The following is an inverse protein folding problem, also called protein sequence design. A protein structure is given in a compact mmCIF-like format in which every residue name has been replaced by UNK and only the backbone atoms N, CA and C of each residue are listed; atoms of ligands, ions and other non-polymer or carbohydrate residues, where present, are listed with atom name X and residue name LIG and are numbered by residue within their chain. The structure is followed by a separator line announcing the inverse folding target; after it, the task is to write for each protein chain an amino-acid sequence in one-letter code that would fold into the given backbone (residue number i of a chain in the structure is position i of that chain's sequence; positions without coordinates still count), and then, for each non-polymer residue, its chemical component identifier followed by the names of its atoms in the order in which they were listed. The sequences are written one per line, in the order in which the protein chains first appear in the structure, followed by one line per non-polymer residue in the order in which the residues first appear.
data_IF_979690115629
#
_entry.id   IF_979690115629
#
_cell.length_a   1.000
_cell.length_b   1.000
_cell.length_c   1.000
_cell.angle_alpha   90.00
_cell.angle_beta   90.00
_cell.angle_gamma   90.00
#
_symmetry.space_group_name_H-M   'P 1'
#
loop_
_entity.id
_entity.type
_entity.pdbx_description
1 polymer ?
#
# COMPACT_ATOMS: atom_id res chain seq x y z
N UNK A 1 11.62 42.97 6.89
CA UNK A 1 10.92 41.98 7.18
C UNK A 1 11.05 41.12 5.47
N UNK A 2 11.98 40.56 4.83
CA UNK A 2 12.12 39.92 3.19
C UNK A 2 11.73 38.46 3.38
N UNK A 3 10.57 38.24 2.69
CA UNK A 3 10.21 36.87 2.20
C UNK A 3 10.71 36.53 1.16
N UNK A 4 11.47 36.03 0.84
CA UNK A 4 12.52 35.04 0.07
C UNK A 4 11.29 34.41 -0.93
N UNK A 5 10.89 34.38 -2.00
CA UNK A 5 9.86 33.21 -2.19
C UNK A 5 10.88 32.36 -3.24
N UNK A 6 10.46 31.12 -2.09
CA UNK A 6 11.49 29.88 -2.85
C UNK A 6 10.92 29.25 -4.18
N UNK A 7 10.86 30.13 -4.98
CA UNK A 7 10.11 29.47 -6.23
C UNK A 7 11.21 28.33 -6.68
N UNK A 8 10.59 26.97 -6.66
CA UNK A 8 10.52 25.56 -6.69
C UNK A 8 10.08 25.90 -8.35
N UNK A 9 11.02 26.27 -9.39
CA UNK A 9 11.00 25.71 -10.61
C UNK A 9 11.49 24.11 -10.64
N UNK A 10 10.37 23.43 -11.07
CA UNK A 10 10.67 22.07 -11.68
C UNK A 10 11.82 21.59 -12.20
N UNK A 11 12.79 21.07 -11.60
CA UNK A 11 14.33 21.50 -12.48
C UNK A 11 13.61 20.52 -13.42
N UNK A 12 13.34 20.37 -14.70
CA UNK A 12 13.27 19.45 -15.62
C UNK A 12 14.20 18.48 -15.66
N UNK A 13 13.18 17.29 -14.91
CA UNK A 13 14.37 16.31 -14.74
C UNK A 13 13.74 15.17 -15.92
N UNK A 14 14.56 15.50 -17.20
CA UNK A 14 15.41 14.79 -18.14
C UNK A 14 16.05 15.42 -18.69
N UNK A 15 17.68 15.26 -17.89
CA UNK A 15 18.74 15.28 -18.89
C UNK A 15 18.72 14.00 -19.28
N UNK A 16 18.52 14.17 -20.91
CA UNK A 16 18.62 13.26 -22.12
C UNK A 16 19.13 12.02 -21.42
N UNK A 17 18.30 11.06 -21.46
CA UNK A 17 19.11 9.80 -21.76
C UNK A 17 19.59 9.43 -22.45
N UNK A 18 20.81 9.77 -22.86
CA UNK A 18 21.94 9.31 -24.04
C UNK A 18 21.61 8.70 -25.06
N UNK A 19 21.21 9.25 -26.19
CA UNK A 19 20.55 8.52 -27.57
C UNK A 19 21.12 7.49 -27.97
N UNK A 20 21.38 6.56 -27.56
CA UNK A 20 21.45 5.11 -27.59
C UNK A 20 19.73 4.78 -28.00
N UNK A 21 19.66 3.14 -28.15
CA UNK A 21 18.61 3.05 -28.04
C UNK A 21 18.22 2.24 -26.93
N UNK A 22 17.27 2.61 -26.26
CA UNK A 22 17.03 2.14 -24.72
C UNK A 22 16.80 0.57 -24.70
N UNK A 23 17.18 -0.86 -23.90
CA UNK A 23 16.30 -1.48 -24.48
C UNK A 23 14.98 -1.50 -23.50
N UNK A 24 14.16 -1.93 -24.21
CA UNK A 24 12.92 -2.01 -24.08
C UNK A 24 11.76 -3.52 -23.80
N UNK A 25 11.42 -3.77 -22.51
CA UNK A 25 9.85 -4.90 -22.78
C UNK A 25 8.94 -4.57 -22.03
N UNK A 26 8.00 -4.85 -23.38
CA UNK A 26 7.05 -4.68 -23.33
C UNK A 26 5.81 -6.28 -22.97
N UNK A 27 4.50 -6.28 -22.08
CA UNK A 27 3.68 -7.16 -21.64
C UNK A 27 2.36 -6.24 -22.25
N UNK A 28 0.97 -7.25 -22.14
CA UNK A 28 0.29 -7.13 -22.21
C UNK A 28 -0.37 -5.44 -21.87
N UNK A 29 0.13 -5.33 -20.57
CA UNK A 29 -0.17 -4.04 -19.79
C UNK A 29 0.58 -3.39 -19.20
N UNK A 30 1.72 -3.63 -19.25
CA UNK A 30 3.12 -2.59 -19.10
C UNK A 30 4.19 -2.86 -20.06
N UNK A 31 4.95 -1.61 -19.96
CA UNK A 31 5.99 -0.92 -20.78
C UNK A 31 7.37 -0.99 -19.79
N UNK A 32 8.65 -1.52 -20.34
CA UNK A 32 9.44 -0.85 -19.62
C UNK A 32 10.76 -0.65 -20.31
N UNK A 33 11.06 0.49 -19.67
CA UNK A 33 12.31 1.32 -20.24
C UNK A 33 13.34 1.11 -19.31
N UNK A 34 14.59 0.71 -19.42
CA UNK A 34 15.55 0.58 -18.64
C UNK A 34 16.68 0.97 -19.77
N UNK A 35 17.83 1.36 -18.43
CA UNK A 35 19.29 0.97 -19.10
C UNK A 35 19.76 -0.21 -19.85
N UNK A 36 21.20 -0.29 -20.45
CA UNK A 36 21.59 -1.48 -21.02
C UNK A 36 22.26 -2.30 -19.90
N UNK A 37 22.73 -2.19 -18.81
CA UNK A 37 23.08 -2.32 -17.44
C UNK A 37 21.63 -2.75 -16.57
N UNK A 38 20.82 -2.56 -16.84
CA UNK A 38 19.31 -2.79 -16.14
C UNK A 38 18.42 -3.80 -16.67
N UNK A 39 18.78 -4.47 -18.03
CA UNK A 39 18.18 -4.83 -19.07
C UNK A 39 18.08 -6.28 -18.98
N UNK A 40 19.00 -6.67 -18.08
CA UNK A 40 18.86 -8.29 -18.13
C UNK A 40 18.08 -8.65 -16.64
N UNK A 41 18.47 -7.64 -15.36
CA UNK A 41 17.67 -7.66 -14.49
C UNK A 41 16.02 -7.76 -14.37
N UNK A 42 15.89 -6.42 -15.63
CA UNK A 42 14.64 -5.85 -15.57
C UNK A 42 14.12 -6.95 -16.35
N UNK A 43 14.50 -7.77 -17.73
CA UNK A 43 14.13 -9.16 -18.23
C UNK A 43 13.54 -9.92 -17.60
N UNK A 44 14.40 -10.49 -16.54
CA UNK A 44 13.73 -11.42 -15.17
C UNK A 44 12.77 -11.51 -15.00
N UNK A 45 12.36 -10.31 -14.73
CA UNK A 45 11.45 -10.17 -13.46
C UNK A 45 9.84 -9.84 -14.54
N UNK A 46 10.00 -9.01 -15.74
CA UNK A 46 9.02 -9.16 -16.50
C UNK A 46 7.43 -9.29 -16.28
N UNK A 47 7.59 -10.85 -16.69
CA UNK A 47 6.46 -11.85 -16.72
C UNK A 47 6.12 -12.09 -15.21
N UNK A 48 6.62 -11.92 -13.88
CA UNK A 48 6.39 -11.46 -12.90
C UNK A 48 5.92 -10.61 -12.29
N UNK A 49 6.23 -8.99 -12.91
CA UNK A 49 5.77 -7.92 -12.02
C UNK A 49 4.50 -7.87 -12.81
N UNK A 50 4.10 -8.22 -14.44
CA UNK A 50 3.06 -7.80 -14.57
C UNK A 50 2.17 -9.06 -14.67
N UNK A 51 2.16 -10.20 -14.28
CA UNK A 51 1.23 -11.07 -13.47
C UNK A 51 0.75 -10.51 -12.19
N UNK A 52 1.71 -10.30 -11.18
CA UNK A 52 1.36 -8.92 -9.72
C UNK A 52 0.68 -8.03 -10.19
N UNK A 53 0.91 -7.17 -10.95
CA UNK A 53 0.25 -6.10 -11.48
C UNK A 53 -1.57 -6.29 -11.63
N UNK A 54 -1.70 -7.35 -12.77
CA UNK A 54 -3.27 -8.49 -13.13
C UNK A 54 -3.69 -8.85 -11.72
N UNK A 55 -2.74 -9.31 -10.76
CA UNK A 55 -3.76 -9.61 -9.50
C UNK A 55 -3.91 -8.62 -8.91
N UNK A 56 -3.44 -7.30 -8.86
CA UNK A 56 -4.12 -6.12 -7.63
C UNK A 56 -5.40 -5.95 -8.51
N UNK A 57 -5.50 -5.86 -9.75
CA UNK A 57 -6.61 -4.67 -10.35
C UNK A 57 -7.32 -5.92 -10.21
N UNK A 58 -7.77 -7.33 -10.03
CA UNK A 58 -8.43 -8.14 -9.43
C UNK A 58 -8.75 -8.04 -7.94
N UNK A 59 -7.60 -8.07 -7.29
CA UNK A 59 -7.86 -7.71 -5.39
C UNK A 59 -8.90 -6.55 -5.01
N UNK A 60 -8.42 -5.56 -6.78
CA UNK A 60 -9.02 -4.42 -5.78
C UNK A 60 -10.21 -3.59 -6.67
N UNK A 61 -10.74 -4.95 -7.55
CA UNK A 61 -11.86 -4.97 -7.92
C UNK A 61 -12.40 -3.31 -9.38
N UNK A 62 -10.77 -3.54 -10.39
CA UNK A 62 -10.61 -2.15 -10.99
C UNK A 62 -10.28 -2.98 -12.32
N UNK A 63 -11.01 -2.42 -13.25
CA UNK A 63 -10.77 -3.46 -15.27
C UNK A 63 -9.61 -3.13 -15.04
N UNK A 64 -8.36 -3.84 -16.04
CA UNK A 64 -7.69 -4.25 -16.52
C UNK A 64 -7.77 -2.38 -17.03
N UNK A 65 -6.50 -2.17 -17.50
CA UNK A 65 -6.32 -1.23 -18.63
C UNK A 65 -5.93 -1.76 -20.05
N UNK A 66 -6.42 -0.84 -21.09
CA UNK A 66 -6.33 -1.10 -22.48
C UNK A 66 -4.77 -1.22 -23.15
N UNK A 67 -5.00 -1.35 -23.99
CA UNK A 67 -3.36 -1.50 -24.65
C UNK A 67 -2.77 0.46 -24.84
N UNK A 68 -3.97 1.42 -24.80
CA UNK A 68 -3.78 2.53 -24.85
C UNK A 68 -3.22 3.16 -23.67
N UNK A 69 -3.46 2.14 -22.60
CA UNK A 69 -2.95 2.87 -21.25
C UNK A 69 -2.33 2.10 -20.53
N UNK A 70 -1.29 1.06 -21.40
CA UNK A 70 -0.59 0.36 -20.45
C UNK A 70 1.11 1.51 -19.15
N UNK A 71 1.24 1.02 -17.85
CA UNK A 71 1.63 1.58 -17.18
C UNK A 71 3.21 1.38 -18.07
N UNK A 72 3.83 2.41 -18.03
CA UNK A 72 5.57 2.82 -18.50
C UNK A 72 5.84 2.66 -17.36
N UNK A 73 6.96 1.57 -16.84
CA UNK A 73 7.79 1.42 -16.36
C UNK A 73 9.47 2.02 -16.60
N UNK A 74 9.84 2.93 -15.78
CA UNK A 74 11.48 3.52 -15.94
C UNK A 74 12.43 2.64 -15.17
N UNK A 75 13.26 2.24 -15.23
CA UNK A 75 14.31 1.39 -14.03
C UNK A 75 15.10 2.12 -14.54
N UNK A 76 16.05 3.00 -13.74
CA UNK A 76 16.62 3.84 -13.82
C UNK A 76 18.34 3.61 -12.75
N UNK A 77 18.85 3.23 -13.48
CA UNK A 77 20.13 2.79 -12.58
C UNK A 77 20.82 3.61 -12.13
N UNK A 78 20.91 5.29 -12.22
CA UNK A 78 21.96 6.04 -11.58
C UNK A 78 21.49 6.37 -10.43
N UNK A 79 20.45 5.67 -9.04
CA UNK A 79 20.43 5.98 -7.71
C UNK A 79 20.42 6.79 -7.47
N UNK A 80 19.97 8.35 -8.50
CA UNK A 80 19.40 9.80 -7.91
C UNK A 80 18.21 9.99 -6.87
N UNK A 81 17.41 8.59 -7.15
CA UNK A 81 16.21 8.62 -6.61
C UNK A 81 16.12 7.78 -5.53
N UNK A 82 16.04 9.09 -4.71
CA UNK A 82 15.59 8.69 -2.76
C UNK A 82 14.11 7.33 -2.90
N UNK A 83 13.42 7.78 -4.14
CA UNK A 83 11.74 7.44 -4.13
C UNK A 83 11.35 6.87 -5.12
N UNK A 84 10.89 5.84 -5.36
CA UNK A 84 9.61 5.59 -6.77
C UNK A 84 8.93 7.12 -7.45
N UNK A 85 9.00 7.57 -8.60
CA UNK A 85 8.05 8.47 -8.54
C UNK A 85 7.08 8.02 -9.79
N UNK A 86 5.19 8.29 -9.55
CA UNK A 86 4.61 8.06 -10.13
C UNK A 86 4.37 9.05 -10.74
N UNK A 87 3.97 9.24 -12.28
CA UNK A 87 3.24 10.83 -13.07
C UNK A 87 2.61 10.11 -14.10
N UNK A 88 0.81 10.45 -13.70
CA UNK A 88 0.11 9.98 -14.64
C UNK A 88 -0.15 8.01 -15.10
N UNK A 89 0.50 7.69 -15.80
CA UNK A 89 1.15 6.49 -16.30
C UNK A 89 2.32 6.23 -16.46
N UNK A 90 3.35 6.42 -15.59
CA UNK A 90 4.33 6.77 -15.66
C UNK A 90 5.56 5.90 -13.84
N UNK A 91 5.56 5.12 -13.70
CA UNK A 91 6.19 4.71 -12.74
C UNK A 91 7.65 4.59 -12.76
N UNK A 92 8.57 5.58 -12.09
CA UNK A 92 9.97 5.73 -12.88
C UNK A 92 11.35 5.01 -11.19
N UNK A 93 11.62 3.91 -11.25
CA UNK A 93 12.22 3.22 -9.90
C UNK A 93 13.53 3.48 -10.05
N UNK A 94 14.28 3.54 -9.01
CA UNK A 94 15.92 3.14 -8.76
C UNK A 94 15.89 1.71 -8.53
N UNK A 95 17.35 1.38 -9.29
CA UNK A 95 17.59 0.12 -9.02
C UNK A 95 18.13 0.00 -7.66
N UNK A 96 17.14 -1.38 -6.45
CA UNK A 96 17.58 -0.96 -5.71
C UNK A 96 18.91 -1.87 -4.86
N UNK A 97 20.10 -1.47 -5.08
CA UNK A 97 20.97 -2.25 -5.17
C UNK A 97 21.24 -2.03 -3.62
N UNK A 98 21.28 -1.36 -2.90
CA UNK A 98 22.01 -1.21 -1.60
C UNK A 98 20.50 -1.93 -0.66
N UNK A 99 19.24 -2.10 -1.14
CA UNK A 99 18.49 -3.10 -0.27
C UNK A 99 18.62 -4.44 -0.91
N UNK A 100 19.14 -4.46 -1.80
CA UNK A 100 19.25 -5.95 -2.42
C UNK A 100 20.26 -6.39 -1.84
N UNK A 101 21.37 -5.75 -1.47
CA UNK A 101 22.62 -6.13 -0.88
C UNK A 101 22.66 -6.04 1.30
N UNK A 102 21.75 -5.66 1.61
CA UNK A 102 21.32 -5.20 3.01
C UNK A 102 20.22 -6.38 3.10
N UNK A 103 19.89 -6.80 2.15
CA UNK A 103 18.41 -8.17 2.83
C UNK A 103 18.89 -9.10 2.11
N UNK A 104 20.16 -9.31 1.55
CA UNK A 104 20.54 -10.54 1.23
C UNK A 104 20.39 -11.31 -0.42
N UNK A 105 19.16 -10.32 -0.94
CA UNK A 105 18.32 -10.70 -1.97
C UNK A 105 19.39 -10.20 -3.43
N UNK A 106 18.85 -11.20 -4.50
CA UNK A 106 19.36 -10.62 -5.73
C UNK A 106 18.60 -9.34 -6.13
N UNK A 107 19.30 -8.46 -7.18
CA UNK A 107 18.78 -7.15 -7.38
C UNK A 107 17.35 -7.54 -8.36
N UNK A 108 17.57 -8.38 -8.89
CA UNK A 108 15.68 -9.44 -9.71
C UNK A 108 15.17 -9.08 -8.53
N UNK A 109 15.31 -9.86 -7.75
CA UNK A 109 13.93 -9.86 -6.06
C UNK A 109 13.96 -8.62 -5.62
N UNK A 110 14.59 -7.99 -5.16
CA UNK A 110 14.73 -6.36 -4.89
C UNK A 110 14.07 -5.94 -6.06
N UNK A 111 14.62 -5.60 -7.09
CA UNK A 111 13.58 -4.93 -7.95
C UNK A 111 11.92 -4.91 -7.90
N UNK A 112 11.77 -6.57 -8.38
CA UNK A 112 10.78 -7.17 -8.09
C UNK A 112 9.61 -6.54 -6.73
N UNK A 113 9.81 -6.56 -5.56
CA UNK A 113 9.40 -6.07 -4.45
C UNK A 113 9.05 -4.94 -4.41
N UNK A 114 10.09 -3.66 -4.98
CA UNK A 114 9.73 -2.45 -4.93
C UNK A 114 8.85 -2.03 -5.66
N UNK A 115 8.64 -2.85 -7.14
CA UNK A 115 7.87 -2.56 -7.93
C UNK A 115 6.91 -2.88 -7.77
N UNK A 116 6.48 -4.25 -6.81
CA UNK A 116 5.66 -4.61 -5.69
C UNK A 116 4.74 -4.23 -5.25
N UNK A 117 5.16 -3.10 -4.61
CA UNK A 117 4.44 -1.88 -3.22
C UNK A 117 4.41 -0.73 -4.27
N UNK A 118 4.91 -0.15 -5.22
CA UNK A 118 4.27 0.77 -6.34
C UNK A 118 3.40 0.59 -7.28
N UNK A 119 3.06 -0.57 -7.67
CA UNK A 119 2.07 -0.93 -8.72
C UNK A 119 0.85 -1.29 -7.25
N UNK A 120 1.15 -2.21 -5.73
CA UNK A 120 -0.35 -2.61 -5.22
C UNK A 120 -0.82 -0.49 -5.30
N UNK A 121 0.40 0.01 -4.35
CA UNK A 121 -0.07 1.58 -4.35
C UNK A 121 -0.67 2.35 -5.20
N UNK A 122 -0.33 1.99 -6.63
CA UNK A 122 -1.01 2.68 -8.22
C UNK A 122 -2.59 2.09 -7.98
N UNK A 123 -2.52 0.86 -8.22
CA UNK A 123 -3.91 0.11 -8.35
C UNK A 123 -4.69 0.51 -7.64
N UNK A 124 -4.53 0.95 -6.14
CA UNK A 124 -5.58 0.84 -4.98
C UNK A 124 -5.36 2.77 -5.65
N UNK A 125 -4.69 3.50 -5.37
CA UNK A 125 -4.86 4.45 -6.25
C UNK A 125 -6.65 4.91 -7.13
N UNK A 126 -5.94 3.84 -8.21
CA UNK A 126 -6.88 4.04 -9.52
C UNK A 126 -8.21 3.39 -8.53
N UNK A 127 -8.57 2.26 -7.62
CA UNK A 127 -9.49 1.92 -6.93
C UNK A 127 -9.99 2.68 -6.26
N UNK A 128 -9.45 3.67 -5.54
CA UNK A 128 -10.25 4.90 -4.35
C UNK A 128 -10.43 6.15 -5.49
N UNK A 129 -9.97 6.44 -6.48
CA UNK A 129 -10.73 7.58 -7.59
C UNK A 129 -12.03 7.06 -8.18
N UNK A 130 -12.28 5.76 -8.68
CA UNK A 130 -13.49 5.43 -9.02
C UNK A 130 -14.57 5.63 -7.92
N UNK A 131 -14.07 5.79 -6.33
CA UNK A 131 -15.08 4.71 -5.59
C UNK A 131 -15.13 6.28 -4.71
N UNK A 132 -16.26 6.93 -4.11
CA UNK A 132 -16.76 7.96 -3.66
C UNK A 132 -16.81 7.30 -1.67
N UNK A 133 -15.48 7.21 -1.05
CA UNK A 133 -14.90 6.95 -0.11
C UNK A 133 -15.80 7.84 0.97
N UNK A 134 -16.24 7.43 2.14
CA UNK A 134 -17.05 8.37 2.66
C UNK A 134 -15.96 8.39 4.04
N UNK A 135 -15.80 10.01 4.53
CA UNK A 135 -14.74 10.09 5.21
C UNK A 135 -14.62 9.40 6.63
N UNK A 136 -15.87 8.67 7.26
CA UNK A 136 -15.25 7.79 8.52
C UNK A 136 -14.68 6.39 8.08
N UNK A 137 -14.31 5.80 6.56
CA UNK A 137 -13.83 5.24 6.35
C UNK A 137 -11.96 5.68 5.63
N UNK A 138 -12.22 7.12 5.83
CA UNK A 138 -10.65 7.55 5.60
C UNK A 138 -9.15 6.49 6.03
N UNK A 139 -9.56 6.19 7.70
CA UNK A 139 -8.75 5.63 8.22
C UNK A 139 -8.38 4.09 7.78
N UNK A 140 -9.51 3.48 7.41
CA UNK A 140 -8.91 2.14 6.77
C UNK A 140 -8.40 2.64 5.27
N UNK A 141 -8.75 3.32 4.55
CA UNK A 141 -7.73 3.20 3.20
C UNK A 141 -6.66 3.70 3.74
N UNK A 142 -6.37 4.38 4.39
CA UNK A 142 -5.06 5.30 4.68
C UNK A 142 -4.27 3.49 5.52
N UNK A 143 -4.87 3.15 6.07
CA UNK A 143 -4.17 1.70 7.01
C UNK A 143 -4.04 0.39 6.05
N UNK A 144 -5.09 0.52 4.79
CA UNK A 144 -4.65 -0.47 4.02
C UNK A 144 -3.58 -0.30 2.77
N UNK A 145 -3.44 1.16 2.47
CA UNK A 145 -1.91 1.62 1.82
C UNK A 145 -1.27 1.11 2.72
N UNK A 146 -0.59 1.75 3.90
CA UNK A 146 -0.01 1.11 5.03
C UNK A 146 0.34 -0.18 4.90
N UNK A 147 -0.82 -1.05 4.88
CA UNK A 147 -0.39 -2.43 4.91
C UNK A 147 -0.08 -3.36 3.59
N UNK A 148 0.11 -2.47 2.34
CA UNK A 148 0.75 -2.69 1.33
C UNK A 148 2.12 -2.45 1.23
N UNK A 149 2.48 -1.42 1.90
CA UNK A 149 3.89 -1.33 2.05
C UNK A 149 4.63 -1.99 2.94
N UNK A 150 3.81 -2.96 4.01
CA UNK A 150 4.84 -3.48 4.99
C UNK A 150 4.63 -5.15 4.44
N UNK A 151 3.93 -5.41 3.89
CA UNK A 151 2.83 -6.94 3.37
C UNK A 151 4.26 -7.29 2.10
N UNK A 152 4.73 -5.92 1.17
CA UNK A 152 5.73 -6.49 0.27
C UNK A 152 6.70 -5.25 -0.01
N UNK A 153 7.10 -4.76 1.39
CA UNK A 153 8.31 -4.67 1.84
C UNK A 153 9.53 -5.55 1.84
N UNK A 154 10.83 -4.68 1.74
CA UNK A 154 11.98 -5.47 2.48
C UNK A 154 11.94 -6.14 3.82
N UNK A 155 11.37 -4.78 4.52
CA UNK A 155 11.27 -4.91 5.93
C UNK A 155 10.10 -5.62 6.34
N UNK A 156 10.48 -6.86 6.37
CA UNK A 156 9.40 -8.08 7.88
C UNK A 156 9.79 -7.50 8.96
N UNK A 157 10.67 -6.90 9.34
CA UNK A 157 10.94 -6.58 10.72
C UNK A 157 10.05 -5.22 11.25
N UNK A 158 9.60 -4.56 10.05
CA UNK A 158 8.76 -3.58 10.79
C UNK A 158 7.30 -3.66 10.40
N UNK A 159 7.07 -4.88 11.12
CA UNK A 159 5.43 -5.48 11.50
C UNK A 159 5.17 -3.86 12.13
N UNK A 160 3.84 -3.19 11.79
CA UNK A 160 3.63 -1.90 12.85
C UNK A 160 3.88 -2.08 13.73
N UNK A 161 5.02 -1.27 13.98
CA UNK A 161 6.05 -1.75 15.68
C UNK A 161 4.97 -2.09 16.75
N UNK A 162 5.02 -3.68 17.28
CA UNK A 162 4.43 -3.45 18.35
C UNK A 162 4.65 -2.43 19.52
N UNK A 163 4.79 -1.71 19.11
CA UNK A 163 5.51 -0.23 20.27
C UNK A 163 3.92 0.16 20.47
N UNK A 164 3.06 0.89 19.14
CA UNK A 164 1.73 1.64 19.25
C UNK A 164 0.73 0.55 19.50
N UNK A 165 0.83 -0.66 19.19
CA UNK A 165 -0.82 -1.42 19.95
C UNK A 165 -0.57 -2.16 21.20
N UNK A 166 0.30 -3.12 21.34
CA UNK A 166 0.59 -4.03 22.36
C UNK A 166 0.93 -2.70 23.74
N UNK A 167 1.21 -1.83 23.98
CA UNK A 167 1.26 -0.59 25.17
C UNK A 167 0.06 -0.49 25.39
N UNK A 168 -0.35 -0.69 24.38
CA UNK A 168 -2.45 -0.32 24.83
C UNK A 168 -3.50 -1.46 24.93
N UNK A 169 -2.34 -2.58 24.15
CA UNK A 169 -3.31 -3.92 24.25
C UNK A 169 -2.48 -4.70 25.55
N UNK A 170 -2.32 -4.24 26.65
CA UNK A 170 -2.35 -4.40 28.00
C UNK A 170 -3.47 -5.55 28.68
N UNK A 171 -3.63 -6.37 29.06
CA UNK A 171 -4.96 -6.90 29.04
C UNK A 171 -5.74 -6.98 30.99
N UNK A 172 -5.01 -5.53 31.07
CA UNK A 172 -5.79 -4.64 31.94
C UNK A 172 -5.84 -3.57 32.01
N UNK A 173 -5.41 -3.07 30.42
CA UNK A 173 -5.85 -1.72 29.83
C UNK A 173 -6.85 -2.67 29.58
N UNK A 174 -8.31 -1.49 29.61
CA UNK A 174 -9.46 -1.91 28.76
C UNK A 174 -8.91 -2.25 26.96
N UNK A 175 -9.61 -3.19 27.03
CA UNK A 175 -9.60 -3.86 25.51
C UNK A 175 -9.63 -2.95 24.69
N UNK A 176 -9.40 -2.61 23.18
CA UNK A 176 -9.58 -1.75 22.03
C UNK A 176 -11.09 -1.82 22.05
N UNK A 177 -11.74 -1.66 22.34
CA UNK A 177 -12.81 -1.32 23.05
C UNK A 177 -12.92 0.28 21.80
N UNK A 178 -12.66 -0.03 20.37
CA UNK A 178 -12.96 0.90 19.51
C UNK A 178 -14.85 0.56 18.54
N UNK A 179 -16.05 0.80 19.60
CA UNK A 179 -17.13 0.94 19.03
C UNK A 179 -16.05 1.87 17.58
N UNK A 180 -16.14 0.92 16.23
CA UNK A 180 -16.29 0.93 14.96
C UNK A 180 -17.24 1.99 14.66
N UNK A 181 -17.07 2.88 15.26
CA UNK A 181 -18.02 4.32 15.30
C UNK A 181 -17.16 5.15 14.20
N UNK A 182 -18.11 6.11 13.83
CA UNK A 182 -17.36 7.10 12.90
C UNK A 182 -16.83 7.89 13.34
N UNK A 183 -16.56 8.32 14.68
CA UNK A 183 -16.31 9.52 15.61
C UNK A 183 -14.95 9.30 15.54
N UNK A 184 -14.93 7.99 15.44
CA UNK A 184 -13.19 7.21 16.04
C UNK A 184 -12.29 7.09 15.13
N UNK A 185 -13.09 6.95 14.09
CA UNK A 185 -12.06 6.75 12.84
C UNK A 185 -12.34 7.98 12.03
N UNK A 186 -12.60 9.09 12.48
CA UNK A 186 -12.51 10.52 11.64
C UNK A 186 -11.09 10.71 11.91
N UNK A 187 -10.42 10.81 10.89
CA UNK A 187 -9.77 11.38 10.13
C UNK A 187 -9.65 12.63 10.11
N UNK A 188 -8.53 13.87 11.02
CA UNK A 188 -8.31 14.81 10.55
C UNK A 188 -7.54 15.15 9.60
N UNK A 189 -7.70 15.68 8.05
CA UNK A 189 -6.61 15.88 7.25
C UNK A 189 -6.00 17.04 7.77
N UNK A 190 -6.52 17.95 8.89
CA UNK A 190 -5.64 18.90 9.15
C UNK A 190 -4.55 19.34 10.04
N UNK A 191 -4.63 17.95 10.64
CA UNK A 191 -3.97 17.09 11.79
C UNK A 191 -3.20 15.64 12.05
N UNK A 192 -2.41 15.23 10.31
CA UNK A 192 -2.20 13.85 10.35
C UNK A 192 -1.00 13.41 11.13
N UNK A 193 -0.42 14.62 12.43
CA UNK A 193 0.37 14.18 12.49
C UNK A 193 -0.17 14.10 14.95
N UNK A 194 -1.31 14.02 14.80
CA UNK A 194 -2.03 13.75 15.94
C UNK A 194 -2.06 12.34 16.35
N UNK A 195 -1.96 12.23 17.82
CA UNK A 195 -2.02 10.67 18.52
C UNK A 195 -2.82 10.02 17.87
N UNK A 196 -4.24 10.70 17.69
CA UNK A 196 -5.68 10.36 17.36
C UNK A 196 -5.64 10.11 16.00
N UNK A 197 -5.31 10.81 15.25
CA UNK A 197 -4.97 10.53 14.16
C UNK A 197 -4.13 8.86 13.49
N UNK A 198 -2.74 9.10 14.34
CA UNK A 198 -2.30 7.69 14.10
C UNK A 198 -1.75 6.23 14.86
N UNK A 199 -3.42 6.72 15.87
CA UNK A 199 -4.17 5.97 16.85
C UNK A 199 -4.90 5.02 15.54
N UNK A 200 -5.95 5.79 15.23
CA UNK A 200 -7.02 5.28 14.03
C UNK A 200 -6.25 4.30 13.22
N UNK A 201 -5.38 4.83 12.45
CA UNK A 201 -4.56 4.34 11.00
C UNK A 201 -3.81 3.26 11.73
N UNK A 202 -3.15 2.82 13.13
CA UNK A 202 -2.89 2.20 13.67
C UNK A 202 -4.15 0.59 13.54
N UNK A 203 -5.00 1.23 14.55
CA UNK A 203 -6.34 0.04 14.84
C UNK A 203 -6.94 -0.23 13.80
N UNK A 204 -7.19 0.52 12.11
CA UNK A 204 -7.94 0.17 11.17
C UNK A 204 -6.79 -0.59 10.44
N UNK A 205 -5.35 -0.48 10.35
CA UNK A 205 -4.24 -1.18 9.96
C UNK A 205 -4.28 -2.89 10.68
N UNK A 206 -4.71 -3.10 11.78
CA UNK A 206 -4.84 -4.47 12.32
C UNK A 206 -6.15 -4.93 12.06
N UNK A 207 -6.77 -4.28 11.79
CA UNK A 207 -8.12 -4.53 11.37
C UNK A 207 -8.66 -5.68 9.99
N UNK A 208 -7.57 -4.45 9.02
CA UNK A 208 -7.22 -4.76 7.76
C UNK A 208 -6.17 -6.17 7.59
N UNK A 209 -5.17 -6.18 8.62
CA UNK A 209 -4.58 -7.42 8.53
C UNK A 209 -5.19 -8.60 8.92
N UNK A 210 -5.81 -8.58 9.96
CA UNK A 210 -7.29 -9.29 10.27
C UNK A 210 -8.27 -9.96 9.16
N UNK A 211 -8.23 -8.72 8.26
CA UNK A 211 -9.29 -9.34 7.11
C UNK A 211 -8.64 -9.83 5.99
N UNK A 212 -7.52 -9.55 5.92
CA UNK A 212 -6.50 -10.65 4.94
C UNK A 212 -6.33 -11.62 5.33
N UNK A 213 -5.66 -11.47 6.56
CA UNK A 213 -5.52 -13.18 7.21
C UNK A 213 -6.80 -14.11 7.07
N UNK A 214 -7.80 -13.88 7.33
CA UNK A 214 -9.48 -14.28 7.59
C UNK A 214 -9.97 -14.63 6.53
N UNK A 215 -9.94 -13.50 5.41
CA UNK A 215 -11.20 -13.44 4.23
C UNK A 215 -10.19 -13.60 3.01
N UNK A 216 -8.48 -13.45 3.11
CA UNK A 216 -8.21 -13.40 1.99
C UNK A 216 -8.15 -11.89 0.97
N UNK A 217 -7.10 -11.96 0.63
CA UNK A 217 -7.14 -9.69 -0.48
C UNK A 217 -8.07 -10.02 -1.43
N UNK A 218 -8.57 -10.92 -1.74
CA UNK A 218 -9.71 -10.68 -2.63
C UNK A 218 -11.26 -10.09 -1.76
N UNK A 219 -11.34 -10.05 -0.64
CA UNK A 219 -12.33 -9.52 0.24
C UNK A 219 -12.18 -8.09 0.26
N UNK A 220 -10.81 -7.30 0.04
CA UNK A 220 -10.81 -6.35 -0.04
C UNK A 220 -11.48 -5.41 -1.17
N UNK A 221 -11.33 -6.03 -2.16
CA UNK A 221 -12.65 -4.99 -3.22
C UNK A 221 -14.08 -4.96 -2.70
N UNK A 222 -14.39 -5.79 -2.39
CA UNK A 222 -15.98 -5.66 -1.38
C UNK A 222 -15.89 -5.10 -0.22
N UNK A 223 -14.92 -4.90 0.34
CA UNK A 223 -14.86 -4.22 1.66
C UNK A 223 -14.73 -2.27 1.15
N UNK A 224 -13.82 -1.97 -0.03
CA UNK A 224 -13.49 -1.00 -0.71
C UNK A 224 -15.10 -0.67 -1.38
N UNK A 225 -15.92 -1.41 -2.03
CA UNK A 225 -17.37 -1.10 -2.84
C UNK A 225 -18.33 -1.23 -1.05
N UNK A 226 -18.51 -1.36 -0.02
CA UNK A 226 -18.83 -1.17 0.66
C UNK A 226 -18.96 0.13 1.37
N UNK A 227 -17.67 0.40 1.57
CA UNK A 227 -16.99 1.93 2.19
C UNK A 227 -18.15 2.85 1.15
N UNK A 228 -18.05 2.94 0.21
CA UNK A 228 -19.48 3.61 -0.12
C UNK A 228 -20.53 3.77 -0.15
N UNK A 229 -21.19 2.75 0.69
CA UNK A 229 -22.79 2.41 0.56
C UNK A 229 -23.00 3.02 1.72
N UNK A 230 -21.75 2.21 2.95
CA UNK A 230 -22.29 2.24 4.27
C UNK A 230 -21.51 2.71 5.31
N UNK A 231 -22.21 3.67 6.25
CA UNK A 231 -21.70 4.28 6.95
C UNK A 231 -21.28 4.27 8.51
N UNK A 232 -21.39 2.89 9.02
CA UNK A 232 -20.81 1.87 10.24
C UNK A 232 -21.20 0.50 10.34
N UNK A 233 -19.72 0.25 11.03
CA UNK A 233 -19.81 -1.57 10.97
C UNK A 233 -21.05 -2.04 10.95
N UNK A 234 -21.38 -1.42 11.92
CA UNK A 234 -23.56 -2.34 12.26
C UNK A 234 -24.10 -2.81 10.78
N UNK A 235 -23.60 -1.95 9.86
CA UNK A 235 -24.30 -2.00 8.35
C UNK A 235 -23.51 -2.30 7.54
N UNK A 236 -21.90 -2.41 7.79
CA UNK A 236 -21.40 -3.07 6.83
C UNK A 236 -20.61 -4.38 6.57
N UNK A 237 -20.58 -5.10 8.13
CA UNK A 237 -19.98 -6.08 8.22
C UNK A 237 -20.98 -7.01 8.38
N UNK A 238 -22.17 -6.86 8.11
CA UNK A 238 -23.33 -8.08 8.02
C UNK A 238 -23.36 -8.16 6.29
N UNK A 239 -23.11 -6.80 5.47
CA UNK A 239 -23.21 -6.76 3.96
C UNK A 239 -21.80 -7.44 3.58
N UNK A 240 -20.70 -7.37 4.19
CA UNK A 240 -19.34 -7.45 3.52
C UNK A 240 -19.42 -9.35 3.77
N UNK A 241 -19.42 -9.78 5.08
CA UNK A 241 -18.73 -10.47 5.77
C UNK A 241 -20.15 -11.55 6.63
N UNK A 242 -21.70 -11.36 6.19
CA UNK A 242 -22.41 -11.71 6.45
C UNK A 242 -22.30 -11.80 8.19
N UNK A 243 -21.47 -11.45 9.18
CA UNK A 243 -21.92 -11.05 10.54
C UNK A 243 -22.14 -10.15 11.40
N UNK A 244 -22.34 -10.11 12.29
CA UNK A 244 -22.53 -9.21 13.06
C UNK A 244 -21.56 -7.94 12.91
N UNK A 245 -21.20 -6.79 13.18
CA UNK A 245 -19.92 -5.65 13.95
C UNK A 245 -19.49 -6.57 15.43
N UNK A 246 -20.23 -6.79 16.19
CA UNK A 246 -20.18 -7.50 17.43
C UNK A 246 -19.28 -8.77 17.06
N UNK A 247 -19.60 -10.05 16.70
CA UNK A 247 -19.04 -11.28 16.19
C UNK A 247 -17.89 -10.65 15.32
N UNK A 248 -17.68 -9.68 14.68
CA UNK A 248 -16.24 -9.24 13.44
C UNK A 248 -15.40 -8.66 14.38
N UNK A 249 -15.62 -7.83 15.08
CA UNK A 249 -14.93 -7.59 16.41
C UNK A 249 -14.21 -8.41 17.63
N UNK A 250 -15.09 -9.47 17.75
CA UNK A 250 -14.63 -10.58 18.87
C UNK A 250 -13.73 -11.31 17.83
N UNK A 251 -14.02 -11.55 16.27
CA UNK A 251 -12.90 -12.79 15.66
C UNK A 251 -11.76 -11.82 15.53
N UNK A 252 -11.76 -10.36 15.44
CA UNK A 252 -10.49 -9.51 15.59
C UNK A 252 -9.43 -9.25 16.58
N UNK A 253 -10.71 -9.55 17.62
CA UNK A 253 -9.47 -9.51 19.30
C UNK A 253 -9.21 -10.76 19.61
N UNK A 254 -10.15 -12.16 19.12
CA UNK A 254 -8.85 -13.66 19.44
C UNK A 254 -7.85 -13.59 17.74
N UNK A 255 -8.25 -13.02 17.14
CA UNK A 255 -6.70 -13.04 16.19
C UNK A 255 -5.60 -12.41 16.70
N UNK A 256 -6.00 -10.96 17.15
CA UNK A 256 -4.85 -10.18 17.88
C UNK A 256 -4.20 -10.44 19.12
N UNK A 257 -5.00 -11.76 20.32
CA UNK A 257 -4.83 -12.47 21.20
C UNK A 257 -3.78 -13.48 20.58
N UNK A 258 -3.95 -14.23 19.52
CA UNK A 258 -3.30 -15.11 18.70
C UNK A 258 -1.68 -14.40 18.22
N UNK A 259 -1.67 -13.49 17.85
CA UNK A 259 -0.30 -12.31 17.60
C UNK A 259 0.19 -12.09 18.64
N UNK A 260 -0.22 -11.42 19.17
CA UNK A 260 0.26 -11.26 20.79
C UNK A 260 0.14 -11.92 22.07
N UNK A 261 0.86 -12.95 22.50
CA UNK A 261 0.74 -13.47 23.49
C UNK A 261 1.16 -12.90 24.48
N UNK A 262 0.47 -12.51 25.71
CA UNK A 262 1.07 -12.16 26.99
C UNK A 262 1.62 -12.87 27.97
N UNK A 263 3.27 -12.78 27.48
CA UNK A 263 4.40 -13.56 29.09
C UNK A 263 3.43 -14.03 29.60
N UNK A 264 3.19 -15.26 30.20
CA UNK A 264 2.71 -15.46 31.32
C UNK A 264 4.04 -15.30 32.88
N UNK A 265 3.42 -14.43 33.66
CA UNK A 265 4.19 -14.28 34.77
C UNK A 265 4.56 -15.37 35.71
#
# INVERSE_FOLDING_TARGET
VLQQEITHQPKTAAEPMLAGAHPQFETDYLRFETSVRAAAVVQSIVQRVDRTYQQFYRDFGVPLPTDNDKLRIIADPAGNLRYAIMDENTLTVALPYYAAERNGLTLADALASTLRVQLAQYVLGKALQVRTIKPQWQAMTLALKAHLQLDYGYNKDWRFHPTVLPSRYDAQSRPLHFVLSAQTMAYDPTDPGSTTTATAVATAGSVIEFIVARYGYAKISTLLDAFETHESWETLAPAVFGISATELENHWHAYLRGMYPVPEE
#
